data_IF_471930857072
#
_entry.id   IF_471930857072
#
_cell.length_a   1.000
_cell.length_b   1.000
_cell.length_c   1.000
_cell.angle_alpha   90.00
_cell.angle_beta   90.00
_cell.angle_gamma   90.00
#
_symmetry.space_group_name_H-M   'P 1'
#
loop_
_entity.id
_entity.type
_entity.pdbx_description
1 polymer ?
#
# COMPACT_ATOMS: atom_id res chain seq x y z
N UNK A 1 -31.04 2.04 -10.17
CA UNK A 1 -30.78 1.00 -10.72
C UNK A 1 -30.62 -0.21 -9.57
N UNK A 2 -31.31 -1.07 -9.83
CA UNK A 2 -31.41 -1.99 -8.79
C UNK A 2 -29.70 -2.53 -8.31
N UNK A 3 -29.85 -2.57 -6.60
CA UNK A 3 -28.29 -2.72 -5.97
C UNK A 3 -28.18 -4.04 -6.72
N UNK A 4 -26.84 -4.20 -7.06
CA UNK A 4 -26.20 -5.42 -7.07
C UNK A 4 -26.19 -6.59 -6.00
N UNK A 5 -26.58 -7.71 -6.55
CA UNK A 5 -26.82 -8.89 -5.29
C UNK A 5 -25.71 -10.16 -5.43
N UNK A 6 -25.35 -10.04 -4.42
CA UNK A 6 -23.67 -10.92 -4.25
C UNK A 6 -24.14 -11.75 -3.53
N UNK A 7 -23.80 -13.16 -3.80
CA UNK A 7 -24.17 -14.57 -2.44
C UNK A 7 -22.66 -14.58 -2.03
N UNK A 8 -23.10 -14.37 -0.39
CA UNK A 8 -21.98 -14.51 0.59
C UNK A 8 -22.59 -15.73 1.40
N UNK A 9 -20.98 -16.59 1.87
CA UNK A 9 -21.04 -17.04 2.86
C UNK A 9 -20.65 -16.52 4.16
N UNK A 10 -21.62 -16.94 5.54
CA UNK A 10 -21.34 -16.76 6.77
C UNK A 10 -21.70 -18.08 7.23
N UNK A 11 -20.40 -18.40 8.27
CA UNK A 11 -19.73 -19.61 8.92
C UNK A 11 -19.16 -19.19 10.35
N UNK A 12 -19.29 -19.80 11.16
CA UNK A 12 -18.73 -20.07 12.48
C UNK A 12 -17.16 -20.57 12.49
N UNK A 13 -16.44 -20.24 12.83
CA UNK A 13 -15.31 -21.14 13.45
C UNK A 13 -15.48 -22.06 14.32
N UNK A 14 -14.24 -23.11 14.77
CA UNK A 14 -14.15 -23.72 15.84
C UNK A 14 -13.76 -23.12 16.99
N UNK A 15 -12.87 -21.69 16.51
CA UNK A 15 -12.09 -20.76 17.77
C UNK A 15 -13.51 -20.19 18.09
N UNK A 16 -14.55 -19.83 17.34
CA UNK A 16 -15.72 -18.99 17.98
C UNK A 16 -15.69 -17.58 16.68
N UNK A 17 -14.97 -17.45 15.92
CA UNK A 17 -14.74 -16.24 15.08
C UNK A 17 -15.61 -16.67 13.90
N UNK A 18 -16.45 -15.40 13.20
CA UNK A 18 -17.31 -15.58 12.51
C UNK A 18 -16.40 -14.84 10.79
N UNK A 19 -16.81 -16.15 10.13
CA UNK A 19 -16.15 -15.25 8.52
C UNK A 19 -17.27 -15.11 7.58
N UNK A 20 -17.43 -14.23 7.50
CA UNK A 20 -18.28 -13.72 5.58
C UNK A 20 -17.43 -13.71 4.57
N UNK A 21 -17.60 -14.89 3.47
CA UNK A 21 -17.08 -14.80 2.47
C UNK A 21 -17.38 -14.02 1.18
N UNK A 22 -17.30 -13.13 0.44
CA UNK A 22 -18.03 -13.12 -0.65
C UNK A 22 -16.76 -12.93 -1.67
N UNK A 23 -17.95 -13.74 -2.94
CA UNK A 23 -17.50 -13.87 -4.04
C UNK A 23 -17.53 -15.38 -4.60
N UNK A 24 -17.51 -15.68 -6.44
CA UNK A 24 -17.40 -16.76 -6.86
C UNK A 24 -16.18 -18.05 -6.83
N UNK A 25 -16.03 -17.80 -5.57
CA UNK A 25 -14.72 -18.92 -5.05
C UNK A 25 -14.67 -19.83 -4.13
N UNK A 26 -16.13 -20.39 -4.31
CA UNK A 26 -16.57 -21.40 -3.15
C UNK A 26 -15.85 -22.64 -2.75
N UNK A 27 -14.76 -22.73 -3.52
CA UNK A 27 -13.46 -23.76 -3.43
C UNK A 27 -13.17 -24.00 -1.64
N UNK A 28 -13.89 -25.15 -1.42
CA UNK A 28 -14.10 -26.05 -0.24
C UNK A 28 -12.29 -25.75 0.32
N UNK A 29 -11.74 -25.16 0.88
CA UNK A 29 -10.51 -25.52 2.14
C UNK A 29 -10.97 -26.88 2.59
N UNK A 30 -10.75 -27.98 2.45
CA UNK A 30 -10.99 -29.36 3.81
C UNK A 30 -9.81 -29.00 4.48
N UNK A 31 -9.99 -28.56 5.68
CA UNK A 31 -8.77 -29.06 6.96
C UNK A 31 -7.31 -28.95 7.02
N UNK A 32 -7.10 -27.45 6.85
CA UNK A 32 -6.44 -26.99 8.52
C UNK A 32 -6.52 -25.74 8.51
N UNK A 33 -6.53 -25.03 9.78
CA UNK A 33 -6.97 -23.82 10.45
C UNK A 33 -6.08 -22.48 9.94
N UNK A 34 -6.55 -21.61 9.74
CA UNK A 34 -6.67 -20.28 9.33
C UNK A 34 -6.72 -20.06 7.75
N UNK A 35 -7.38 -20.18 7.00
CA UNK A 35 -7.96 -19.51 5.72
C UNK A 35 -7.67 -18.14 5.85
N UNK A 36 -6.72 -17.54 5.68
CA UNK A 36 -6.31 -15.76 5.74
C UNK A 36 -6.13 -15.76 4.42
N UNK A 37 -7.58 -15.43 3.37
CA UNK A 37 -7.20 -15.23 1.82
C UNK A 37 -6.56 -16.20 1.67
N UNK A 38 -5.76 -16.33 0.23
CA UNK A 38 -4.32 -17.02 -0.46
C UNK A 38 -3.35 -15.91 -0.91
N UNK A 39 -1.98 -16.01 -0.43
CA UNK A 39 -0.83 -15.27 -0.92
C UNK A 39 -0.27 -14.05 0.20
N UNK A 40 0.62 -13.89 -0.82
CA UNK A 40 1.48 -12.91 0.31
C UNK A 40 0.74 -11.27 0.93
N UNK A 41 1.43 -10.63 2.02
CA UNK A 41 0.46 -9.36 2.33
C UNK A 41 0.34 -8.41 1.65
N UNK A 42 1.49 -8.09 1.07
CA UNK A 42 1.51 -7.32 -0.27
C UNK A 42 0.29 -7.35 -0.96
N UNK A 43 -0.45 -8.47 -1.26
CA UNK A 43 -1.41 -8.78 -2.27
C UNK A 43 -3.01 -8.08 -1.70
N UNK A 44 -3.10 -8.11 -0.55
CA UNK A 44 -4.31 -7.70 0.38
C UNK A 44 -4.13 -6.27 0.81
N UNK A 45 -5.64 -5.59 0.50
CA UNK A 45 -6.08 -4.37 1.32
C UNK A 45 -6.71 -5.43 2.54
N UNK A 46 -6.45 -4.60 3.76
CA UNK A 46 -6.70 -5.08 5.23
C UNK A 46 -7.35 -3.52 6.24
N UNK A 47 -8.66 -4.01 6.72
CA UNK A 47 -9.27 -2.59 7.46
C UNK A 47 -9.69 -2.87 8.71
N UNK A 48 -9.08 -2.79 9.66
CA UNK A 48 -9.56 -2.81 11.22
C UNK A 48 -10.54 -2.56 11.11
N UNK A 49 -11.79 -3.13 12.18
CA UNK A 49 -13.16 -2.23 12.00
C UNK A 49 -13.80 -2.45 13.65
N UNK A 50 -14.86 -2.39 13.95
CA UNK A 50 -15.28 -2.44 15.21
C UNK A 50 -15.96 -4.39 15.60
N UNK A 51 -14.81 -4.98 16.02
CA UNK A 51 -14.88 -6.40 15.88
C UNK A 51 -14.69 -7.25 14.99
N UNK A 52 -14.29 -7.04 14.14
CA UNK A 52 -14.02 -7.34 12.55
C UNK A 52 -12.55 -6.96 12.04
N UNK A 53 -11.99 -7.84 11.38
CA UNK A 53 -11.24 -7.51 9.86
C UNK A 53 -11.69 -7.63 8.74
N UNK A 54 -11.64 -6.86 8.16
CA UNK A 54 -12.42 -6.58 6.32
C UNK A 54 -10.87 -7.02 5.33
N UNK A 55 -10.73 -7.91 4.79
CA UNK A 55 -9.83 -8.02 3.99
C UNK A 55 -10.62 -8.31 2.23
N UNK A 56 -9.53 -7.52 1.43
CA UNK A 56 -9.96 -7.11 -0.01
C UNK A 56 -8.49 -8.00 -0.67
N UNK A 57 -9.05 -9.07 -2.02
CA UNK A 57 -7.63 -8.97 -2.66
C UNK A 57 -7.36 -7.89 -3.50
N UNK A 58 -6.33 -7.75 -3.66
CA UNK A 58 -5.61 -5.73 -4.46
C UNK A 58 -6.06 -6.44 -6.13
N UNK A 59 -5.23 -7.16 -6.35
CA UNK A 59 -5.12 -7.88 -7.65
C UNK A 59 -6.26 -8.60 -8.79
N UNK A 60 -7.40 -8.07 -7.59
CA UNK A 60 -8.89 -8.44 -8.34
C UNK A 60 -9.27 -7.56 -8.50
N UNK A 61 -10.97 -7.23 -8.98
CA UNK A 61 -11.57 -6.39 -8.91
C UNK A 61 -12.35 -6.14 -7.28
N UNK A 62 -12.14 -4.96 -7.42
CA UNK A 62 -12.76 -4.66 -5.88
C UNK A 62 -14.13 -4.93 -5.79
N UNK A 63 -14.63 -5.92 -4.90
CA UNK A 63 -16.16 -6.13 -4.49
C UNK A 63 -16.16 -5.88 -3.51
N UNK A 64 -17.63 -6.86 -2.64
CA UNK A 64 -17.32 -7.01 -0.98
C UNK A 64 -16.12 -7.07 -0.44
N UNK A 65 -16.07 -6.77 0.89
CA UNK A 65 -14.63 -7.88 1.32
C UNK A 65 -15.22 -8.81 2.04
N UNK A 66 -14.08 -9.86 2.37
CA UNK A 66 -14.21 -11.02 3.06
C UNK A 66 -14.17 -10.19 4.57
N UNK A 67 -14.77 -10.49 5.98
CA UNK A 67 -14.75 -10.46 7.14
C UNK A 67 -14.48 -11.68 7.77
N UNK A 68 -13.47 -11.22 8.58
CA UNK A 68 -13.14 -11.92 9.97
C UNK A 68 -13.76 -11.35 11.14
N UNK A 69 -14.82 -11.63 12.00
CA UNK A 69 -16.03 -10.99 12.66
C UNK A 69 -15.36 -11.79 14.14
N UNK A 70 -14.85 -11.02 14.69
CA UNK A 70 -14.42 -11.83 16.40
C UNK A 70 -15.04 -11.14 17.33
N UNK A 71 -15.57 -9.88 17.05
CA UNK A 71 -16.97 -9.65 18.33
C UNK A 71 -18.29 -9.11 17.31
N UNK A 72 -19.14 -9.97 17.49
CA UNK A 72 -20.05 -10.13 17.09
C UNK A 72 -20.89 -8.83 17.28
N UNK A 73 -20.77 -8.51 18.83
CA UNK A 73 -21.79 -7.43 19.43
C UNK A 73 -21.29 -6.13 18.29
N UNK A 74 -20.41 -5.90 18.55
CA UNK A 74 -19.04 -4.79 17.85
C UNK A 74 -19.34 -4.71 16.17
N UNK A 75 -19.31 -5.63 15.63
CA UNK A 75 -19.69 -5.65 14.14
C UNK A 75 -21.20 -5.48 14.07
N UNK A 76 -22.34 -6.29 14.64
CA UNK A 76 -23.77 -5.51 14.34
C UNK A 76 -23.60 -3.78 13.71
N UNK A 77 -23.14 -3.08 14.58
CA UNK A 77 -23.24 -1.56 14.34
C UNK A 77 -23.39 -1.67 12.59
N UNK A 78 -22.16 -2.31 11.90
CA UNK A 78 -22.00 -1.25 10.25
C UNK A 78 -22.43 -2.86 9.53
N UNK A 79 -22.43 -4.15 9.53
CA UNK A 79 -22.66 -5.17 9.13
C UNK A 79 -23.53 -5.20 8.11
N UNK A 80 -24.66 -4.30 8.56
CA UNK A 80 -26.41 -4.48 8.15
C UNK A 80 -25.78 -2.92 6.93
N UNK A 81 -25.06 -2.32 6.95
CA UNK A 81 -24.68 -1.43 6.10
C UNK A 81 -23.70 -1.29 5.38
N UNK A 82 -22.73 -2.51 5.55
CA UNK A 82 -21.66 -2.53 4.57
C UNK A 82 -22.71 -4.13 3.78
N UNK A 83 -22.84 -5.07 4.50
CA UNK A 83 -23.41 -6.23 3.28
C UNK A 83 -24.99 -6.39 3.20
N UNK A 84 -26.11 -5.66 4.01
CA UNK A 84 -27.19 -5.54 4.02
C UNK A 84 -27.58 -6.65 5.44
N UNK A 85 -29.56 -6.30 5.49
CA UNK A 85 -29.70 -6.49 7.09
C UNK A 85 -29.86 -8.51 6.84
N UNK A 86 -30.26 -9.16 5.92
CA UNK A 86 -30.16 -10.30 5.85
C UNK A 86 -28.62 -10.98 6.40
N UNK A 87 -27.47 -10.34 6.03
CA UNK A 87 -26.37 -10.89 6.43
C UNK A 87 -26.04 -10.63 7.89
N UNK A 88 -26.49 -9.01 8.43
CA UNK A 88 -26.71 -8.82 9.77
C UNK A 88 -27.19 -9.89 10.60
N UNK A 89 -28.27 -10.27 10.48
CA UNK A 89 -29.17 -11.93 10.40
C UNK A 89 -28.35 -12.67 11.05
N UNK A 90 -28.09 -12.84 9.96
CA UNK A 90 -27.14 -14.59 9.35
C UNK A 90 -26.12 -14.58 10.45
N UNK A 91 -25.23 -13.48 10.86
CA UNK A 91 -24.19 -12.93 11.87
C UNK A 91 -24.52 -13.31 12.68
N UNK A 92 -26.11 -13.01 13.40
CA UNK A 92 -26.06 -12.49 14.43
C UNK A 92 -26.90 -14.30 15.22
N UNK A 93 -27.58 -15.24 14.17
CA UNK A 93 -27.83 -16.21 14.34
C UNK A 93 -26.60 -17.28 14.22
N UNK A 94 -25.57 -16.67 13.34
CA UNK A 94 -24.26 -17.64 13.89
C UNK A 94 -23.80 -17.52 15.09
N UNK A 95 -23.80 -16.14 15.98
CA UNK A 95 -22.96 -15.98 17.18
C UNK A 95 -23.53 -16.34 18.28
N UNK A 96 -25.27 -16.37 18.12
CA UNK A 96 -26.49 -17.01 18.77
C UNK A 96 -26.11 -18.67 19.36
N UNK A 97 -25.23 -19.29 18.07
CA UNK A 97 -25.28 -20.73 18.53
C UNK A 97 -26.08 -21.31 17.90
N UNK A 98 -27.58 -20.90 17.15
CA UNK A 98 -28.87 -21.52 17.05
C UNK A 98 -28.38 -22.95 15.75
N UNK A 99 -28.71 -23.89 16.39
CA UNK A 99 -28.62 -25.11 15.23
C UNK A 99 -29.03 -24.86 13.86
N UNK A 100 -28.39 -25.46 13.07
CA UNK A 100 -28.27 -25.01 11.18
C UNK A 100 -27.93 -23.98 10.67
N UNK A 101 -27.26 -23.28 11.65
CA UNK A 101 -26.66 -21.46 11.33
C UNK A 101 -25.06 -21.01 11.11
N UNK A 102 -24.55 -22.38 11.59
CA UNK A 102 -23.36 -22.56 11.43
C UNK A 102 -22.44 -22.14 9.76
N UNK A 103 -23.17 -22.22 9.02
CA UNK A 103 -22.88 -22.30 7.77
C UNK A 103 -24.36 -21.64 7.26
N UNK A 104 -24.22 -20.19 6.51
CA UNK A 104 -25.21 -19.89 5.85
C UNK A 104 -25.35 -19.03 4.47
N UNK A 105 -25.47 -19.51 3.84
CA UNK A 105 -25.84 -18.72 2.64
C UNK A 105 -26.95 -17.89 2.11
N UNK A 106 -26.37 -16.50 2.13
CA UNK A 106 -27.29 -14.99 2.44
C UNK A 106 -26.35 -14.32 0.43
N UNK A 107 -27.80 -13.96 0.47
CA UNK A 107 -27.89 -12.79 -0.72
C UNK A 107 -27.24 -11.21 0.14
N UNK A 108 -26.51 -10.70 0.32
CA UNK A 108 -25.69 -9.61 0.38
C UNK A 108 -25.97 -8.03 -0.44
N UNK A 109 -26.28 -7.00 -0.52
CA UNK A 109 -26.51 -6.03 -1.39
C UNK A 109 -25.44 -5.01 -1.48
N UNK A 110 -24.91 -4.90 -2.44
CA UNK A 110 -23.98 -3.76 -2.92
C UNK A 110 -24.27 -2.66 -2.01
N UNK A 111 -23.85 -1.97 -0.68
CA UNK A 111 -23.70 -0.82 -0.58
C UNK A 111 -22.88 0.33 -1.18
N UNK A 112 -23.10 1.83 -0.72
CA UNK A 112 -22.39 2.89 -1.46
C UNK A 112 -21.16 3.00 -0.23
N UNK A 113 -21.38 2.38 1.00
CA UNK A 113 -20.25 2.01 2.04
C UNK A 113 -19.40 1.02 1.71
N UNK A 114 -19.77 0.00 1.21
CA UNK A 114 -18.71 -1.51 0.51
C UNK A 114 -17.69 -0.53 -0.36
N UNK A 115 -18.21 0.32 -1.49
CA UNK A 115 -17.36 0.83 -2.02
C UNK A 115 -16.33 2.05 -1.51
N UNK A 116 -16.71 2.73 -0.63
CA UNK A 116 -15.80 3.80 0.14
C UNK A 116 -15.09 2.74 1.34
N UNK A 117 -15.19 1.85 1.85
CA UNK A 117 -14.39 1.08 2.47
C UNK A 117 -13.28 0.08 1.72
N UNK A 118 -13.47 -0.36 0.56
CA UNK A 118 -12.92 -0.66 -0.51
C UNK A 118 -11.97 0.14 -1.24
N UNK A 119 -12.28 1.25 -1.05
CA UNK A 119 -11.21 2.21 -1.38
C UNK A 119 -10.43 2.93 -0.34
N UNK A 120 -10.84 3.11 0.53
CA UNK A 120 -10.02 2.98 2.23
C UNK A 120 -9.19 1.94 2.37
N UNK A 121 -9.70 0.71 2.21
CA UNK A 121 -8.47 -0.33 2.59
C UNK A 121 -7.24 -0.32 1.35
N UNK A 122 -7.69 -0.21 0.49
CA UNK A 122 -6.96 0.04 -1.02
C UNK A 122 -5.88 1.36 -1.09
N UNK A 123 -6.50 2.66 -0.32
CA UNK A 123 -5.74 3.64 0.52
C UNK A 123 -4.44 3.38 1.04
N UNK A 124 -4.85 2.86 2.29
CA UNK A 124 -4.02 2.00 3.15
C UNK A 124 -3.06 0.77 3.01
N UNK A 125 -3.23 0.32 1.66
CA UNK A 125 -2.28 -0.91 0.78
C UNK A 125 -1.75 0.33 -0.08
N UNK A 126 -1.97 1.60 -0.38
CA UNK A 126 -1.13 2.04 -1.09
C UNK A 126 -0.07 2.97 -0.77
N UNK A 127 -0.30 3.41 0.88
CA UNK A 127 0.12 4.30 1.81
C UNK A 127 1.90 3.21 2.09
N UNK A 128 1.21 1.50 2.64
CA UNK A 128 2.05 0.46 2.84
C UNK A 128 3.23 -0.61 1.55
N UNK A 129 2.39 -0.20 0.54
CA UNK A 129 2.69 -1.60 -0.17
C UNK A 129 2.97 -0.71 -1.70
N UNK A 130 2.67 0.69 -1.76
CA UNK A 130 2.89 1.20 -3.63
C UNK A 130 4.43 0.83 -3.89
N UNK A 131 4.42 0.03 -5.37
CA UNK A 131 5.40 -0.59 -5.65
C UNK A 131 6.12 0.77 -6.79
N UNK A 132 6.82 1.95 -5.60
CA UNK A 132 7.19 2.58 -6.60
C UNK A 132 8.56 2.71 -7.18
N UNK A 133 8.83 2.64 -8.40
CA UNK A 133 9.88 2.28 -9.28
C UNK A 133 10.38 2.79 -10.46
N UNK A 134 11.45 3.96 -10.56
CA UNK A 134 11.51 4.42 -11.30
C UNK A 134 11.84 3.49 -12.55
N UNK A 135 12.89 2.54 -12.29
CA UNK A 135 12.92 1.44 -13.42
C UNK A 135 11.94 1.31 -14.66
N UNK A 136 10.77 1.13 -13.76
CA UNK A 136 10.05 0.30 -14.62
C UNK A 136 8.65 1.64 -14.97
N UNK A 137 8.74 2.52 -14.47
CA UNK A 137 8.00 4.12 -14.43
C UNK A 137 6.86 4.05 -13.60
N UNK A 138 6.89 4.07 -12.52
CA UNK A 138 5.61 3.91 -11.42
C UNK A 138 6.71 5.17 -10.09
N UNK A 139 5.79 6.07 -10.71
CA UNK A 139 6.55 6.87 -9.51
C UNK A 139 5.92 6.96 -8.56
N UNK A 140 6.37 7.59 -7.38
CA UNK A 140 6.06 7.41 -5.60
C UNK A 140 4.83 8.45 -5.68
N UNK A 141 3.92 8.14 -4.81
CA UNK A 141 2.85 8.36 -4.54
C UNK A 141 3.26 9.63 -3.72
N UNK A 142 2.54 10.81 -3.82
CA UNK A 142 2.70 12.06 -2.74
C UNK A 142 2.11 11.61 -1.56
N UNK A 143 2.90 11.48 -0.39
CA UNK A 143 1.86 10.54 1.18
C UNK A 143 0.79 11.56 1.72
N UNK A 144 1.46 12.95 1.80
CA UNK A 144 0.34 14.07 2.49
C UNK A 144 -1.14 14.27 1.56
N UNK A 145 -0.87 14.31 0.24
CA UNK A 145 -2.49 14.28 -0.40
C UNK A 145 -3.08 12.67 -0.56
N UNK A 146 -2.00 11.48 -0.39
CA UNK A 146 -3.10 10.11 0.22
C UNK A 146 -3.38 10.02 1.64
N UNK A 147 -2.73 11.01 2.36
CA UNK A 147 -3.25 10.48 3.70
C UNK A 147 -4.47 11.58 4.09
N UNK A 148 -4.48 13.16 3.02
CA UNK A 148 -6.00 13.86 3.60
C UNK A 148 -6.98 13.14 2.85
N UNK A 149 -7.33 12.42 1.71
CA UNK A 149 -7.43 11.49 0.91
C UNK A 149 -8.25 10.60 1.88
N UNK A 150 -7.16 9.75 2.50
CA UNK A 150 -7.38 8.51 3.70
C UNK A 150 -8.19 8.96 4.55
N UNK A 151 -8.08 10.19 5.27
CA UNK A 151 -8.98 11.27 6.46
C UNK A 151 -10.00 11.55 6.22
N UNK A 152 -10.72 11.85 4.71
CA UNK A 152 -11.66 12.21 4.31
C UNK A 152 -12.45 10.73 3.98
N UNK A 153 -11.58 9.26 3.58
CA UNK A 153 -12.51 8.39 3.35
C UNK A 153 -12.94 7.71 4.93
N UNK A 154 -12.12 7.91 5.68
CA UNK A 154 -12.05 7.54 7.30
C UNK A 154 -12.97 8.06 7.37
N UNK A 155 -13.75 9.60 7.56
CA UNK A 155 -14.93 9.72 8.22
C UNK A 155 -16.15 9.68 7.07
N UNK A 156 -15.89 9.46 5.78
CA UNK A 156 -16.90 9.12 5.08
C UNK A 156 -17.17 7.07 5.46
N UNK A 157 -16.55 6.90 6.01
CA UNK A 157 -16.60 4.88 6.49
C UNK A 157 -16.47 5.36 7.99
N UNK A 158 -17.13 6.21 8.92
CA UNK A 158 -17.11 5.94 10.37
C UNK A 158 -17.95 5.37 10.86
N UNK A 159 -19.08 4.70 10.35
CA UNK A 159 -20.21 3.93 10.68
C UNK A 159 -19.11 2.60 10.82
N UNK A 160 -18.21 2.82 9.99
CA UNK A 160 -17.30 1.23 10.60
C UNK A 160 -16.26 0.89 12.11
N UNK A 161 -16.29 2.22 12.43
CA UNK A 161 -15.73 2.19 13.66
C UNK A 161 -16.53 2.73 15.07
N UNK A 162 -16.00 2.20 15.79
CA UNK A 162 -16.71 2.61 17.61
C UNK A 162 -15.81 3.65 18.40
N UNK A 163 -16.46 4.25 19.48
CA UNK A 163 -15.42 5.18 20.33
C UNK A 163 -14.67 4.33 21.62
N UNK A 164 -14.44 2.74 20.88
CA UNK A 164 -13.58 2.05 22.10
C UNK A 164 -11.82 2.69 21.55
N UNK A 165 -12.06 3.47 20.70
CA UNK A 165 -9.85 3.57 20.28
C UNK A 165 -9.17 2.86 20.59
N UNK A 166 -9.49 1.93 19.89
CA UNK A 166 -8.60 0.57 19.61
C UNK A 166 -8.72 0.04 17.87
N UNK A 167 -9.42 0.05 17.69
CA UNK A 167 -8.81 0.14 15.76
C UNK A 167 -7.76 1.14 15.17
N UNK A 168 -6.37 0.82 15.01
CA UNK A 168 -5.66 1.66 14.83
C UNK A 168 -6.12 2.45 13.22
N UNK A 169 -6.91 2.35 12.37
CA UNK A 169 -7.73 2.65 11.20
C UNK A 169 -8.54 3.60 11.75
N UNK A 170 -9.34 4.14 12.05
CA UNK A 170 -10.01 5.16 12.82
C UNK A 170 -8.87 6.29 13.21
N UNK A 171 -8.06 7.13 12.33
CA UNK A 171 -7.01 7.52 12.65
C UNK A 171 -7.36 9.18 11.73
N UNK A 172 -8.22 9.52 11.72
CA UNK A 172 -9.02 10.59 10.72
C UNK A 172 -8.00 12.32 11.56
N UNK A 173 -8.32 12.02 13.26
CA UNK A 173 -7.80 13.46 13.38
C UNK A 173 -6.21 13.49 13.34
N UNK A 174 -5.07 12.42 13.42
CA UNK A 174 -3.92 11.96 13.40
C UNK A 174 -3.69 12.49 11.92
N UNK A 175 -4.52 11.57 11.06
CA UNK A 175 -4.19 11.83 9.36
C UNK A 175 -4.10 13.50 9.01
N UNK A 176 -5.31 14.11 9.16
CA UNK A 176 -5.12 15.37 9.61
C UNK A 176 -4.11 16.52 10.08
N UNK A 177 -3.77 15.90 11.14
CA UNK A 177 -2.76 16.86 11.87
C UNK A 177 -1.20 16.29 11.10
N UNK A 178 -1.30 15.59 10.84
CA UNK A 178 0.03 14.40 9.64
C UNK A 178 0.28 15.71 8.88
N UNK A 179 -0.48 15.38 7.87
CA UNK A 179 -0.99 15.88 6.27
C UNK A 179 -1.48 17.11 5.79
N UNK A 180 -1.61 17.84 7.13
CA UNK A 180 -2.18 19.68 7.32
C UNK A 180 -1.49 20.09 6.39
N UNK A 181 -0.49 20.38 5.58
CA UNK A 181 0.38 21.10 4.92
C UNK A 181 0.20 21.06 3.31
N UNK A 182 -0.21 19.85 3.32
CA UNK A 182 -0.82 19.56 1.89
C UNK A 182 -2.32 20.01 1.70
N UNK A 183 -3.22 20.86 2.56
CA UNK A 183 -3.95 21.33 2.24
C UNK A 183 -4.35 22.85 1.20
N UNK A 184 -3.55 23.32 1.62
CA UNK A 184 -3.42 25.18 0.57
C UNK A 184 -2.84 24.64 -0.69
N UNK A 185 -1.74 23.80 -1.36
CA UNK A 185 -1.91 23.06 -2.32
C UNK A 185 -2.96 22.46 -2.72
N UNK A 186 -3.70 21.59 -1.95
CA UNK A 186 -4.76 21.27 -2.94
C UNK A 186 -6.07 22.09 -2.73
N UNK A 187 -5.94 23.02 -2.11
CA UNK A 187 -7.38 24.03 -2.19
C UNK A 187 -6.54 24.97 -3.75
N UNK A 188 -5.43 24.87 -4.22
CA UNK A 188 -4.90 25.91 -4.69
C UNK A 188 -4.86 25.41 -6.33
N UNK A 189 -4.74 23.58 -6.11
CA UNK A 189 -5.48 22.87 -7.52
C UNK A 189 -6.64 22.75 -7.24
N UNK A 190 -7.40 22.70 -6.31
CA UNK A 190 -9.38 22.80 -6.43
C UNK A 190 -9.82 23.92 -7.32
N UNK A 191 -9.15 25.12 -6.95
CA UNK A 191 -9.15 26.68 -7.55
C UNK A 191 -9.04 26.57 -9.44
N UNK A 192 -7.81 25.94 -9.52
CA UNK A 192 -7.47 26.04 -10.51
C UNK A 192 -7.59 24.70 -11.62
N UNK A 193 -8.51 24.12 -11.17
CA UNK A 193 -9.02 22.88 -11.72
C UNK A 193 -10.67 23.46 -12.50
N UNK A 194 -10.77 23.54 -13.82
CA UNK A 194 -12.35 23.79 -14.80
C UNK A 194 -13.10 23.19 -13.75
N UNK A 195 -14.19 24.38 -13.14
CA UNK A 195 -14.99 23.58 -12.50
C UNK A 195 -16.15 22.40 -13.28
N UNK A 196 -16.00 22.54 -14.59
CA UNK A 196 -16.87 21.45 -15.20
C UNK A 196 -16.70 20.17 -14.95
N UNK A 197 -14.83 20.36 -14.89
CA UNK A 197 -14.29 19.02 -14.79
C UNK A 197 -14.91 17.95 -13.07
N UNK A 198 -14.80 16.47 -13.63
CA UNK A 198 -15.06 15.66 -12.68
C UNK A 198 -13.89 15.76 -11.66
N UNK A 199 -12.95 15.90 -12.24
CA UNK A 199 -11.66 15.75 -10.84
C UNK A 199 -11.95 17.47 -9.85
N UNK A 200 -12.52 18.38 -10.20
CA UNK A 200 -13.31 19.53 -9.77
C UNK A 200 -13.85 18.55 -8.64
N UNK A 201 -14.71 17.95 -8.92
CA UNK A 201 -16.37 17.54 -8.05
C UNK A 201 -15.24 16.55 -6.76
N UNK A 202 -14.48 15.69 -8.15
CA UNK A 202 -13.66 14.47 -6.38
C UNK A 202 -13.16 15.53 -5.79
N UNK A 203 -12.29 16.69 -6.03
CA UNK A 203 -11.56 17.68 -4.79
C UNK A 203 -12.24 18.32 -4.14
N UNK A 204 -13.50 18.97 -4.82
CA UNK A 204 -14.44 19.41 -3.77
C UNK A 204 -15.00 18.41 -2.79
N UNK A 205 -15.32 17.59 -3.28
CA UNK A 205 -15.71 16.23 -2.36
C UNK A 205 -15.02 15.65 -0.84
N UNK A 206 -13.39 15.74 -1.73
CA UNK A 206 -12.61 15.30 -0.64
C UNK A 206 -12.37 16.06 0.23
N UNK A 207 -12.21 17.89 -0.04
CA UNK A 207 -11.78 19.08 0.76
C UNK A 207 -13.47 19.22 2.06
N UNK A 208 -14.77 18.91 1.48
CA UNK A 208 -15.85 18.90 2.19
C UNK A 208 -15.55 17.83 2.68
N UNK A 209 -15.20 16.53 2.84
CA UNK A 209 -15.24 15.76 3.64
C UNK A 209 -14.08 15.90 4.62
N UNK A 210 -13.14 16.55 4.30
CA UNK A 210 -12.04 16.87 5.58
C UNK A 210 -12.43 17.76 6.57
N UNK A 211 -13.32 19.02 5.90
CA UNK A 211 -14.07 19.75 6.61
C UNK A 211 -14.76 19.62 7.84
N UNK A 212 -15.59 18.79 7.18
CA UNK A 212 -16.62 17.74 7.96
C UNK A 212 -16.04 16.85 9.15
N UNK A 213 -15.02 16.39 8.68
CA UNK A 213 -14.20 15.28 9.41
C UNK A 213 -13.30 16.08 10.64
N UNK A 214 -12.62 17.48 10.23
CA UNK A 214 -12.18 18.46 11.15
C UNK A 214 -12.93 18.64 12.56
N UNK A 215 -14.67 19.31 11.97
CA UNK A 215 -15.09 19.95 12.56
C UNK A 215 -15.68 19.10 13.65
N UNK A 216 -16.26 17.36 12.88
CA UNK A 216 -16.79 16.35 13.76
C UNK A 216 -15.34 16.33 15.02
N UNK A 217 -14.34 16.26 14.75
CA UNK A 217 -13.04 15.60 15.33
C UNK A 217 -12.56 17.30 16.53
N UNK A 218 -13.41 18.32 15.95
CA UNK A 218 -13.04 19.24 17.06
C UNK A 218 -11.66 19.52 16.47
N UNK A 219 -10.85 19.74 15.77
CA UNK A 219 -10.11 20.22 15.11
C UNK A 219 -9.72 21.74 14.23
N UNK A 220 -9.35 22.76 15.12
CA UNK A 220 -8.95 24.24 14.32
C UNK A 220 -7.48 24.60 14.04
N UNK A 221 -7.33 25.34 13.15
CA UNK A 221 -6.15 26.23 12.76
C UNK A 221 -6.38 26.64 11.27
N UNK A 222 -4.91 27.60 11.31
CA UNK A 222 -5.06 28.42 10.59
C UNK A 222 -5.26 27.91 8.69
N UNK A 223 -5.12 26.51 8.99
CA UNK A 223 -4.97 25.54 7.47
C UNK A 223 -6.73 25.83 7.11
N UNK A 224 -7.15 25.03 8.59
CA UNK A 224 -8.28 24.21 8.50
C UNK A 224 -9.52 25.39 8.52
N UNK A 225 -9.52 26.51 8.73
CA UNK A 225 -10.07 27.74 8.55
C UNK A 225 -10.00 28.30 7.24
N UNK A 226 -8.53 28.32 6.48
CA UNK A 226 -8.69 28.87 5.19
C UNK A 226 -9.59 27.80 4.56
N UNK A 227 -9.37 26.25 4.85
CA UNK A 227 -10.07 25.42 4.14
C UNK A 227 -11.57 25.87 3.97
N UNK A 228 -12.27 26.24 4.86
CA UNK A 228 -13.74 26.47 5.65
C UNK A 228 -14.07 27.86 4.82
N UNK A 229 -13.31 28.57 4.56
CA UNK A 229 -13.28 29.75 3.98
C UNK A 229 -13.18 30.05 2.80
N UNK A 230 -12.54 28.59 2.19
CA UNK A 230 -12.42 28.39 0.95
C UNK A 230 -13.46 27.54 0.17
N UNK A 231 -14.34 27.15 0.64
CA UNK A 231 -15.18 25.84 0.28
C UNK A 231 -16.95 27.57 0.39
N UNK A 232 -16.95 27.98 1.42
CA UNK A 232 -17.95 28.88 1.60
C UNK A 232 -17.94 30.10 0.44
N UNK A 233 -16.41 30.23 -0.05
CA UNK A 233 -16.25 31.42 -0.93
C UNK A 233 -16.12 31.43 -2.24
N UNK A 234 -17.13 31.40 -3.19
CA UNK A 234 -16.56 31.36 -4.62
C UNK A 234 -15.63 32.44 -4.94
N UNK A 235 -14.25 31.86 -4.66
CA UNK A 235 -13.14 33.30 -4.82
C UNK A 235 -13.31 33.01 -7.00
N UNK A 236 -12.65 33.83 -7.53
CA UNK A 236 -12.28 34.07 -9.26
C UNK A 236 -11.28 32.72 -9.12
N UNK A 237 -11.51 32.19 -10.50
CA UNK A 237 -10.90 31.23 -10.86
C UNK A 237 -9.14 31.25 -10.79
N UNK A 238 -8.11 30.33 -10.48
CA UNK A 238 -6.97 30.55 -9.50
C UNK A 238 -6.61 30.39 -11.46
N UNK A 239 -4.86 31.09 -11.41
CA UNK A 239 -4.05 30.50 -12.77
C UNK A 239 -3.78 29.21 -12.85
N UNK A 240 -3.62 28.92 -13.82
CA UNK A 240 -3.01 27.40 -13.55
C UNK A 240 -2.02 27.17 -13.33
N UNK A 241 -2.03 25.88 -12.17
CA UNK A 241 -1.24 25.26 -11.72
C UNK A 241 -0.37 23.92 -12.12
N UNK A 242 1.25 23.92 -11.77
CA UNK A 242 1.90 23.08 -11.88
C UNK A 242 1.68 21.94 -10.62
N UNK A 243 1.05 20.70 -10.89
CA UNK A 243 0.74 19.97 -9.94
C UNK A 243 2.44 19.28 -9.09
N UNK A 244 3.13 19.20 -10.20
CA UNK A 244 4.59 18.50 -9.81
C UNK A 244 5.21 19.42 -9.18
N UNK A 245 5.44 21.08 -9.52
CA UNK A 245 5.84 22.17 -8.53
C UNK A 245 5.09 22.31 -7.21
N UNK A 246 3.43 22.10 -7.06
CA UNK A 246 2.93 22.38 -5.68
C UNK A 246 3.00 21.04 -4.77
N UNK A 247 3.11 19.91 -5.58
CA UNK A 247 3.55 18.97 -4.39
C UNK A 247 5.36 18.32 -4.39
N UNK A 248 6.34 18.96 -5.06
CA UNK A 248 7.78 18.34 -5.28
C UNK A 248 8.01 18.49 -3.54
N UNK A 249 8.43 17.47 -3.26
CA UNK A 249 9.36 17.36 -1.89
C UNK A 249 10.36 17.73 -2.32
N UNK A 250 11.50 18.82 -1.19
CA UNK A 250 12.72 19.42 -1.92
C UNK A 250 13.71 17.96 -1.41
N UNK A 251 14.11 17.03 -2.54
CA UNK A 251 14.98 16.39 -2.24
C UNK A 251 15.74 17.10 -1.67
N UNK A 252 16.71 16.48 -0.15
CA UNK A 252 18.08 17.22 0.18
C UNK A 252 19.07 16.41 -0.48
N UNK A 253 19.43 16.90 -1.64
CA UNK A 253 20.51 16.52 -2.22
C UNK A 253 21.96 16.17 -1.55
N UNK A 254 22.26 14.98 -0.45
CA UNK A 254 23.28 14.94 0.11
C UNK A 254 24.67 14.40 -0.87
N UNK A 255 25.10 15.29 -1.30
CA UNK A 255 26.51 14.57 -1.37
C UNK A 255 27.33 14.05 -0.75
N UNK A 256 27.31 12.97 -0.66
CA UNK A 256 28.26 11.60 -0.62
C UNK A 256 29.63 11.36 -0.69
N UNK A 257 30.55 12.31 -0.14
CA UNK A 257 32.02 11.70 -0.80
C UNK A 257 31.91 9.80 -0.55
N UNK A 258 32.58 9.43 -1.05
CA UNK A 258 32.97 8.12 -0.98
C UNK A 258 33.29 7.13 -1.56
N UNK A 259 34.64 5.98 -1.52
CA UNK A 259 35.77 5.87 -2.15
C UNK A 259 34.93 5.04 -3.21
N UNK A 260 35.88 4.99 -4.58
CA UNK A 260 35.72 4.60 -6.00
C UNK A 260 35.98 3.00 -6.17
N UNK A 261 34.72 2.54 -6.41
CA UNK A 261 34.33 0.71 -6.73
C UNK A 261 35.71 0.31 -7.20
N UNK A 262 36.50 -0.50 -6.84
CA UNK A 262 37.58 -1.05 -7.09
C UNK A 262 37.72 -1.61 -8.69
N UNK A 263 38.43 -1.04 -9.81
CA UNK A 263 38.08 -1.58 -11.31
C UNK A 263 39.42 -2.54 -11.14
N UNK A 264 38.82 -3.65 -10.66
CA UNK A 264 39.92 -4.76 -10.60
C UNK A 264 39.55 -6.29 -10.41
N UNK A 265 40.40 -7.11 -11.03
CA UNK A 265 39.96 -8.38 -10.67
C UNK A 265 38.95 -9.61 -11.68
N UNK A 266 39.22 -10.65 -11.72
CA UNK A 266 38.48 -12.19 -12.58
C UNK A 266 37.20 -11.88 -11.83
N UNK A 267 35.94 -11.73 -12.64
CA UNK A 267 34.63 -11.50 -12.37
C UNK A 267 34.41 -13.15 -12.06
N UNK A 268 34.22 -13.77 -10.86
CA UNK A 268 33.58 -15.45 -10.56
C UNK A 268 32.78 -15.33 -10.91
N UNK A 269 31.20 -14.80 -10.51
CA UNK A 269 30.19 -14.63 -10.62
C UNK A 269 28.85 -13.13 -10.37
N UNK A 270 27.48 -13.20 -11.28
CA UNK A 270 27.15 -12.06 -11.11
C UNK A 270 25.77 -12.17 -10.96
N UNK A 271 25.13 -11.60 -10.60
CA UNK A 271 23.63 -12.27 -10.41
C UNK A 271 22.68 -11.01 -9.81
N UNK A 272 21.30 -11.40 -9.85
CA UNK A 272 20.20 -10.11 -9.15
C UNK A 272 20.06 -10.94 -8.10
N UNK A 273 20.03 -10.15 -6.96
CA UNK A 273 19.21 -10.46 -5.45
C UNK A 273 17.46 -10.47 -5.43
N UNK A 274 16.98 -11.03 -4.18
CA UNK A 274 15.34 -10.99 -4.17
C UNK A 274 15.40 -9.14 -3.65
N UNK A 275 14.12 -8.79 -4.32
CA UNK A 275 13.59 -7.49 -3.94
C UNK A 275 12.22 -7.80 -3.00
N UNK A 276 12.67 -8.28 -1.57
CA UNK A 276 11.24 -8.44 -0.82
C UNK A 276 10.95 -7.29 0.27
N UNK A 277 10.09 -6.40 -0.52
CA UNK A 277 9.53 -5.33 0.05
C UNK A 277 9.17 -5.10 1.09
N UNK A 278 8.50 -6.60 2.21
CA UNK A 278 8.51 -6.51 3.49
C UNK A 278 9.35 -6.49 4.47
N UNK A 279 10.83 -6.25 3.72
CA UNK A 279 11.93 -6.36 4.50
C UNK A 279 12.52 -5.07 4.66
N UNK A 280 11.52 -3.52 4.18
CA UNK A 280 11.56 -2.69 4.42
C UNK A 280 10.58 -1.28 4.48
N UNK A 281 10.59 -0.19 5.12
CA UNK A 281 9.31 0.72 4.92
C UNK A 281 9.52 1.01 3.19
N UNK A 282 8.42 1.17 2.22
CA UNK A 282 8.41 1.99 0.87
C UNK A 282 9.59 3.12 0.82
N UNK A 283 9.39 3.26 -0.45
CA UNK A 283 10.49 3.91 -0.72
C UNK A 283 12.39 3.99 -0.12
N UNK A 284 12.54 2.72 0.30
CA UNK A 284 14.26 2.84 0.53
C UNK A 284 15.13 2.46 -0.97
N UNK A 285 13.93 1.05 -1.57
CA UNK A 285 14.85 0.52 -2.49
C UNK A 285 13.76 0.54 -3.99
N UNK A 286 14.28 0.38 -5.14
CA UNK A 286 13.48 0.55 -6.11
C UNK A 286 12.43 -0.49 -6.10
N UNK A 287 11.01 -0.32 -6.60
CA UNK A 287 9.94 -2.06 -6.50
C UNK A 287 10.88 -2.66 -7.74
N UNK A 288 11.42 -2.28 -8.33
CA UNK A 288 11.60 -3.57 -10.34
C UNK A 288 12.30 -4.61 -9.32
N UNK A 289 12.18 -5.81 -9.81
CA UNK A 289 12.44 -7.00 -10.06
C UNK A 289 13.98 -7.21 -9.69
N UNK A 290 14.25 -6.21 -10.69
CA UNK A 290 16.01 -6.48 -10.91
C UNK A 290 16.97 -5.17 -9.78
N UNK A 291 16.16 -4.80 -8.83
CA UNK A 291 16.59 -3.42 -8.04
C UNK A 291 18.04 -3.76 -7.44
N UNK A 292 18.25 -5.01 -7.14
CA UNK A 292 19.58 -5.73 -6.44
C UNK A 292 20.30 -6.15 -7.13
N UNK A 293 21.59 -6.18 -7.37
CA UNK A 293 22.30 -6.82 -8.34
C UNK A 293 23.69 -7.31 -7.42
N UNK A 294 24.37 -8.20 -7.91
CA UNK A 294 25.60 -8.64 -6.93
C UNK A 294 26.87 -8.78 -8.14
N UNK A 295 27.39 -8.84 -7.71
CA UNK A 295 29.03 -9.34 -8.44
C UNK A 295 30.00 -9.84 -7.57
N UNK A 296 30.40 -11.29 -7.47
CA UNK A 296 31.74 -11.55 -7.05
C UNK A 296 33.41 -11.75 -7.63
N UNK A 297 33.73 -10.92 -7.34
CA UNK A 297 35.37 -11.18 -7.84
C UNK A 297 36.58 -11.68 -6.98
N UNK A 298 37.46 -12.31 -8.02
CA UNK A 298 38.82 -12.62 -7.60
C UNK A 298 39.79 -11.23 -7.71
N UNK A 299 39.92 -11.05 -6.21
CA UNK A 299 41.28 -10.14 -6.27
C UNK A 299 42.28 -10.92 -6.04
N UNK A 300 43.72 -11.63 -6.41
CA UNK A 300 44.13 -12.34 -6.14
C UNK A 300 43.74 -13.47 -5.65
N UNK A 301 44.13 -13.76 -4.33
CA UNK A 301 43.59 -14.70 -3.48
C UNK A 301 42.44 -14.23 -2.57
N UNK A 302 42.18 -13.25 -2.46
CA UNK A 302 40.61 -12.59 -1.75
C UNK A 302 39.86 -12.59 -2.59
N UNK A 303 38.59 -13.44 -2.15
CA UNK A 303 37.12 -12.75 -2.91
C UNK A 303 36.31 -11.96 -2.32
N UNK A 304 35.83 -11.40 -3.48
CA UNK A 304 34.65 -9.88 -2.63
C UNK A 304 33.56 -10.32 -3.17
N UNK A 305 32.48 -10.03 -2.91
CA UNK A 305 31.58 -9.89 -3.23
C UNK A 305 31.18 -8.14 -3.07
N UNK A 306 30.59 -7.86 -4.14
CA UNK A 306 30.27 -6.47 -4.27
C UNK A 306 28.65 -6.59 -4.31
N UNK A 307 27.29 -6.05 -3.53
CA UNK A 307 26.01 -6.11 -3.67
C UNK A 307 26.24 -3.64 -4.27
N UNK A 308 24.96 -4.08 -5.18
CA UNK A 308 24.47 -2.67 -5.47
C UNK A 308 22.71 -3.06 -5.33
N UNK A 309 21.90 -1.88 -4.71
CA UNK A 309 20.75 -2.09 -4.91
C UNK A 309 20.07 -0.66 -5.22
N UNK A 310 19.18 -0.31 -6.32
CA UNK A 310 18.86 0.92 -7.02
C UNK A 310 17.96 1.59 -5.50
N UNK A 311 18.38 2.42 -4.89
CA UNK A 311 17.57 3.64 -4.09
C UNK A 311 16.79 4.13 -4.67
N UNK A 312 15.20 4.06 -4.17
CA UNK A 312 14.40 5.56 -4.31
C UNK A 312 14.66 7.00 -4.11
N UNK A 313 14.29 7.90 -5.22
CA UNK A 313 15.05 9.36 -4.93
C UNK A 313 14.55 10.06 -3.61
N UNK A 314 13.42 9.18 -3.21
CA UNK A 314 12.90 9.94 -1.83
C UNK A 314 13.33 8.91 -0.71
N UNK A 315 14.36 8.04 -0.50
CA UNK A 315 15.23 7.42 0.39
C UNK A 315 15.91 7.92 1.59
N UNK A 316 15.97 8.08 2.59
CA UNK A 316 16.69 8.80 3.56
C UNK A 316 18.29 8.51 2.71
N UNK A 317 19.28 10.01 2.76
CA UNK A 317 20.54 9.97 2.97
C UNK A 317 21.09 9.52 4.25
N UNK A 318 20.51 9.89 4.91
CA UNK A 318 21.52 9.49 6.47
C UNK A 318 20.50 8.72 7.22
N UNK A 319 20.96 8.28 8.31
CA UNK A 319 20.00 7.52 9.81
C UNK A 319 20.12 6.36 9.74
N UNK A 320 19.96 5.16 9.27
CA UNK A 320 19.73 4.18 9.33
C UNK A 320 20.00 3.39 7.86
N UNK A 321 21.10 2.17 7.82
CA UNK A 321 21.67 1.77 6.63
C UNK A 321 21.21 0.42 6.39
N UNK A 322 20.85 -0.23 5.29
CA UNK A 322 19.92 -1.14 4.54
C UNK A 322 21.61 -2.06 5.03
N UNK A 323 21.05 -3.34 4.94
CA UNK A 323 22.08 -4.39 5.00
C UNK A 323 21.63 -5.57 3.91
N UNK A 324 22.83 -5.75 2.96
CA UNK A 324 22.64 -7.43 2.01
C UNK A 324 23.37 -8.78 2.54
N UNK A 325 22.17 -9.65 3.13
CA UNK A 325 22.33 -10.62 3.63
C UNK A 325 22.39 -11.63 2.58
N UNK A 326 23.56 -12.12 1.95
CA UNK A 326 24.62 -13.13 1.26
C UNK A 326 24.99 -14.34 2.15
N UNK A 327 23.83 -15.00 1.22
CA UNK A 327 24.33 -16.73 1.65
C UNK A 327 24.78 -17.59 -0.14
N UNK A 328 26.10 -18.05 0.92
CA UNK A 328 26.74 -19.14 -0.18
C UNK A 328 26.44 -20.45 -0.10
N UNK A 329 26.22 -20.91 -1.16
CA UNK A 329 26.36 -22.57 -1.19
C UNK A 329 24.99 -23.14 -0.15
N UNK A 330 24.30 -22.35 -0.01
CA UNK A 330 23.26 -22.51 1.60
C UNK A 330 24.21 -22.80 2.93
N UNK A 331 25.17 -21.72 2.93
CA UNK A 331 25.94 -21.50 4.11
C UNK A 331 25.08 -20.77 5.21
N UNK A 332 26.11 -20.02 6.32
CA UNK A 332 25.19 -18.99 7.17
C UNK A 332 25.04 -17.38 6.10
N UNK A 333 24.13 -16.85 6.79
CA UNK A 333 23.97 -15.53 5.81
C UNK A 333 24.97 -14.80 6.37
N UNK A 334 25.77 -13.87 5.31
CA UNK A 334 26.76 -12.93 6.00
C UNK A 334 26.09 -11.74 5.47
N UNK A 335 26.01 -10.82 6.48
CA UNK A 335 25.62 -9.20 6.46
C UNK A 335 26.51 -8.42 5.88
N UNK A 336 26.49 -7.88 5.13
CA UNK A 336 26.98 -7.01 4.26
C UNK A 336 26.36 -5.09 4.27
N UNK A 337 26.79 -4.15 5.14
CA UNK A 337 26.33 -3.07 5.59
C UNK A 337 26.49 -2.50 4.35
N UNK A 338 25.19 -1.97 4.11
CA UNK A 338 24.83 -0.50 2.67
C UNK A 338 24.69 0.30 2.49
N UNK A 339 25.68 1.44 2.19
CA UNK A 339 25.62 2.83 2.67
C UNK A 339 25.46 3.26 1.23
N UNK A 340 24.31 4.51 1.44
CA UNK A 340 23.95 5.08 0.56
C UNK A 340 24.41 5.73 -0.38
N UNK A 341 24.82 5.83 -1.63
CA UNK A 341 25.46 6.97 -2.63
C UNK A 341 24.54 7.40 -3.62
N UNK A 342 24.30 8.44 -3.59
CA UNK A 342 22.58 8.89 -4.60
C UNK A 342 21.82 8.54 -4.97
N UNK A 343 21.99 7.29 -6.04
CA UNK A 343 20.44 6.41 -6.30
C UNK A 343 21.10 5.00 -6.26
N UNK A 344 22.31 4.42 -5.46
CA UNK A 344 22.16 3.34 -4.98
C UNK A 344 22.49 3.24 -3.33
N UNK A 345 22.25 2.03 -2.87
CA UNK A 345 23.30 1.28 -2.01
C UNK A 345 23.88 0.42 -2.27
N UNK A 346 25.20 0.77 -1.98
CA UNK A 346 26.26 -0.19 -1.89
C UNK A 346 26.53 -0.47 -0.85
N UNK A 347 27.56 -1.56 -0.68
CA UNK A 347 28.57 -2.26 0.08
C UNK A 347 28.98 -3.94 -1.03
N UNK A 348 30.05 -3.62 0.35
CA UNK A 348 31.03 -5.15 -0.28
C UNK A 348 31.62 -5.93 0.85
N UNK A 349 31.87 -7.18 0.64
CA UNK A 349 32.27 -8.08 1.71
C UNK A 349 33.36 -8.88 1.05
N UNK A 350 33.88 -9.57 2.40
CA UNK A 350 34.92 -10.82 1.77
C UNK A 350 34.41 -12.22 2.17
N UNK A 351 34.51 -12.79 1.12
CA UNK A 351 33.67 -14.30 0.80
C UNK A 351 34.50 -15.33 1.02
N UNK A 352 35.89 -14.98 0.95
CA UNK A 352 37.48 -15.89 0.72
C UNK A 352 37.15 -17.54 1.78
N UNK A 353 36.42 -17.71 2.80
CA UNK A 353 36.20 -18.39 3.68
C UNK A 353 34.54 -19.35 3.25
N UNK A 354 33.87 -18.77 2.32
CA UNK A 354 32.64 -19.38 1.95
C UNK A 354 33.08 -20.19 0.14
N UNK A 355 34.08 -19.12 -0.25
CA UNK A 355 34.26 -19.03 -2.14
C UNK A 355 35.67 -19.34 -2.35
N UNK A 356 36.35 -20.74 -1.27
CA UNK A 356 37.26 -21.35 -2.06
C UNK A 356 37.86 -21.34 -3.13
N UNK A 357 39.18 -21.28 -3.81
CA UNK A 357 40.04 -21.47 -5.12
C UNK A 357 39.37 -22.81 -5.69
N UNK A 358 38.76 -23.10 -6.57
CA UNK A 358 38.37 -24.34 -7.39
C UNK A 358 36.60 -24.19 -7.39
N UNK A 359 35.88 -23.58 -6.70
CA UNK A 359 34.78 -23.52 -7.05
C UNK A 359 34.41 -23.11 -8.75
N UNK A 360 34.03 -23.66 -9.33
CA UNK A 360 33.40 -23.16 -11.02
C UNK A 360 32.41 -22.76 -11.29
N UNK A 361 30.81 -23.03 -10.55
CA UNK A 361 30.28 -21.99 -10.39
C UNK A 361 29.59 -22.01 -8.47
N UNK A 362 29.36 -21.07 -8.15
CA UNK A 362 28.76 -20.80 -6.63
C UNK A 362 27.06 -20.35 -7.12
N UNK A 363 26.41 -20.83 -5.99
CA UNK A 363 24.95 -20.21 -5.52
C UNK A 363 25.05 -19.29 -4.83
N UNK A 364 24.94 -18.38 -5.18
CA UNK A 364 25.10 -16.74 -4.24
C UNK A 364 23.80 -16.02 -4.52
N UNK A 365 22.90 -16.71 -3.17
CA UNK A 365 21.73 -15.65 -3.33
C UNK A 365 21.65 -14.35 -2.55
N UNK A 366 21.22 -13.43 -2.46
CA UNK A 366 21.43 -11.90 -2.37
C UNK A 366 20.07 -11.11 -2.09
N UNK A 367 19.83 -11.12 -0.50
CA UNK A 367 18.65 -10.28 -0.16
C UNK A 367 18.87 -8.82 0.79
N UNK A 368 18.02 -7.56 0.47
CA UNK A 368 18.53 -6.82 0.80
C UNK A 368 17.14 -6.85 2.42
N UNK A 369 17.73 -6.20 3.51
CA UNK A 369 16.65 -5.75 4.11
C UNK A 369 17.07 -4.40 5.43
N UNK A 370 16.32 -4.01 5.92
CA UNK A 370 16.36 -3.04 7.18
C UNK A 370 16.43 -3.98 8.56
N UNK A 371 17.57 -4.12 9.34
CA UNK A 371 18.00 -4.67 10.51
C UNK A 371 16.57 -3.81 11.54
N UNK A 372 15.63 -4.99 12.04
CA UNK A 372 14.89 -4.59 12.67
C UNK A 372 13.30 -4.77 12.26
N UNK A 373 13.11 -4.11 10.58
CA UNK A 373 12.23 -4.08 9.94
C UNK A 373 11.50 -5.95 9.66
N UNK A 374 12.96 -6.68 9.02
CA UNK A 374 12.35 -8.19 8.70
C UNK A 374 11.77 -8.89 9.22
N UNK A 375 10.29 -9.22 8.60
CA UNK A 375 9.62 -9.66 9.41
C UNK A 375 9.84 -11.48 9.60
N UNK A 376 11.38 -12.14 9.37
CA UNK A 376 11.98 -13.17 9.53
C UNK A 376 12.10 -13.87 8.20
N UNK A 377 12.74 -15.21 8.58
CA UNK A 377 12.75 -16.13 7.53
C UNK A 377 11.29 -16.35 6.88
N UNK A 378 10.76 -16.29 5.53
CA UNK A 378 9.35 -16.75 4.98
C UNK A 378 9.07 -18.49 5.49
N UNK A 379 8.17 -18.75 5.36
CA UNK A 379 7.62 -20.08 5.46
C UNK A 379 8.11 -21.05 4.43
N UNK A 380 9.15 -22.50 5.61
CA UNK A 380 9.61 -23.03 4.28
C UNK A 380 8.45 -23.46 3.09
N UNK A 381 8.44 -22.91 1.84
CA UNK A 381 8.29 -23.48 0.80
C UNK A 381 6.95 -22.32 0.24
N UNK A 382 7.13 -21.52 1.02
CA UNK A 382 6.80 -19.72 0.34
C UNK A 382 7.07 -19.92 -0.85
N UNK A 383 6.09 -19.04 -2.37
CA UNK A 383 6.92 -18.79 -3.54
C UNK A 383 7.79 -17.44 -3.13
N UNK A 384 8.79 -17.41 -3.95
CA UNK A 384 9.58 -16.38 -3.48
C UNK A 384 8.80 -14.83 -4.55
N UNK A 385 7.66 -14.63 -4.48
CA UNK A 385 6.65 -13.95 -4.63
C UNK A 385 6.76 -12.91 -6.06
N UNK A 386 7.67 -13.11 -6.65
CA UNK A 386 8.15 -12.46 -7.91
C UNK A 386 6.94 -12.10 -8.63
N UNK A 387 6.08 -13.30 -8.76
CA UNK A 387 5.04 -13.14 -9.86
C UNK A 387 3.40 -12.33 -9.20
N UNK A 388 3.77 -12.45 -8.13
CA UNK A 388 2.72 -11.54 -7.02
C UNK A 388 3.18 -10.11 -7.01
N UNK A 389 4.82 -10.08 -7.18
CA UNK A 389 5.50 -8.46 -6.87
C UNK A 389 5.26 -8.31 -8.33
N UNK A 390 5.22 -8.99 -9.64
CA UNK A 390 5.22 -8.42 -10.96
C UNK A 390 3.84 -7.58 -11.46
N UNK A 391 3.02 -8.48 -10.62
CA UNK A 391 1.24 -8.37 -10.82
C UNK A 391 1.06 -6.99 -10.27
N UNK A 392 1.28 -6.85 -8.70
CA UNK A 392 1.33 -5.47 -8.17
C UNK A 392 1.83 -4.63 -8.87
N UNK A 393 3.20 -4.73 -9.57
CA UNK A 393 3.90 -3.52 -10.48
C UNK A 393 3.19 -2.87 -11.42
N UNK A 394 2.43 -4.16 -12.27
CA UNK A 394 1.33 -4.36 -13.39
C UNK A 394 0.27 -3.35 -13.02
N UNK A 395 -0.65 -4.13 -11.73
CA UNK A 395 -1.59 -3.22 -11.13
C UNK A 395 -1.06 -1.35 -11.04
N UNK A 396 -0.51 -1.03 -10.38
CA UNK A 396 0.09 0.11 -10.70
C UNK A 396 0.31 1.30 -11.55
N UNK A 397 0.91 0.54 -12.56
CA UNK A 397 0.80 0.72 -14.09
C UNK A 397 -0.26 1.36 -14.95
N UNK A 398 -1.41 0.19 -14.46
CA UNK A 398 -2.75 0.11 -14.87
C UNK A 398 -3.30 1.16 -14.09
N UNK A 399 -3.04 1.36 -12.66
CA UNK A 399 -3.60 2.82 -12.38
C UNK A 399 -3.51 3.75 -12.33
N UNK A 400 -2.31 3.99 -12.58
CA UNK A 400 -1.02 5.38 -13.08
C UNK A 400 -2.08 5.51 -14.64
N UNK A 401 -2.04 4.55 -15.14
CA UNK A 401 -2.80 4.69 -16.91
C UNK A 401 -3.90 5.28 -16.92
N UNK A 402 -5.12 4.95 -15.74
CA UNK A 402 -6.75 5.38 -15.42
C UNK A 402 -6.49 6.77 -15.19
N UNK A 403 -5.77 6.57 -14.45
CA UNK A 403 -5.14 7.95 -13.87
C UNK A 403 -4.81 9.33 -14.75
N UNK A 404 -3.91 9.20 -15.74
CA UNK A 404 -3.39 9.88 -16.99
C UNK A 404 -4.92 10.12 -17.68
N UNK A 405 -5.66 9.27 -17.64
CA UNK A 405 -6.75 9.85 -18.96
C UNK A 405 -7.84 10.21 -18.34
N UNK A 406 -7.98 11.56 -19.20
CA UNK A 406 -9.33 12.43 -19.15
C UNK A 406 -10.34 11.36 -18.82
N UNK A 407 -11.22 11.84 -17.77
CA UNK A 407 -12.72 11.20 -16.90
C UNK A 407 -13.57 11.06 -18.26
N UNK A 408 -14.09 9.84 -18.65
CA UNK A 408 -15.10 9.69 -19.76
C UNK A 408 -16.03 10.34 -19.52
N UNK A 409 -17.17 10.81 -20.36
CA UNK A 409 -18.29 11.74 -19.61
C UNK A 409 -19.42 10.89 -18.94
N UNK A 410 -19.42 9.28 -19.61
CA UNK A 410 -20.41 8.61 -18.78
C UNK A 410 -20.02 7.82 -17.56
N UNK A 411 -18.89 7.90 -17.18
CA UNK A 411 -18.63 7.14 -15.70
C UNK A 411 -19.34 7.65 -14.41
N UNK A 412 -20.09 7.08 -14.04
CA UNK A 412 -20.48 8.26 -12.83
C UNK A 412 -19.39 8.63 -11.21
N UNK A 413 -19.82 9.80 -11.15
CA UNK A 413 -18.72 10.33 -10.51
C UNK A 413 -18.08 10.40 -9.18
N UNK A 414 -19.37 9.27 -8.65
CA UNK A 414 -18.98 9.45 -7.35
C UNK A 414 -18.96 7.56 -6.70
N UNK A 415 -17.99 6.78 -6.01
CA UNK A 415 -17.68 5.68 -5.34
C UNK A 415 -18.23 4.59 -6.28
N UNK A 416 -17.01 4.53 -7.63
CA UNK A 416 -16.69 3.31 -7.85
C UNK A 416 -14.88 2.81 -6.88
N UNK A 417 -15.24 1.60 -6.93
CA UNK A 417 -13.54 1.71 -6.01
C UNK A 417 -12.35 1.58 -6.59
N UNK A 418 -12.89 1.31 -8.17
CA UNK A 418 -11.71 1.55 -9.03
C UNK A 418 -11.21 3.04 -9.23
N UNK A 419 -11.82 4.27 -9.06
CA UNK A 419 -11.29 5.14 -9.24
C UNK A 419 -9.79 5.49 -9.07
N UNK A 420 -9.38 6.47 -9.43
CA UNK A 420 -7.79 6.54 -9.17
C UNK A 420 -7.92 7.85 -7.75
N UNK A 421 -6.72 7.74 -7.10
CA UNK A 421 -6.62 8.80 -6.23
C UNK A 421 -6.19 10.36 -6.22
N UNK A 422 -6.20 10.94 -5.61
CA UNK A 422 -5.38 12.03 -5.77
C UNK A 422 -4.37 12.69 -6.22
N UNK A 423 -3.66 11.31 -5.45
CA UNK A 423 -2.35 10.95 -5.23
C UNK A 423 -1.52 10.36 -6.67
N UNK A 424 -2.23 9.46 -7.12
CA UNK A 424 -2.19 8.95 -8.47
C UNK A 424 -2.24 9.74 -9.49
N UNK A 425 -3.20 10.90 -9.79
CA UNK A 425 -3.35 11.96 -10.52
C UNK A 425 -2.30 12.83 -10.24
N UNK A 426 -2.00 12.99 -9.62
CA UNK A 426 -0.68 14.49 -8.89
C UNK A 426 0.09 13.27 -9.86
N UNK A 427 0.64 12.05 -9.01
CA UNK A 427 1.46 11.33 -9.91
C UNK A 427 2.16 11.67 -10.80
N UNK A 428 0.80 11.11 -12.01
CA UNK A 428 1.42 11.34 -13.64
C UNK A 428 1.69 12.85 -14.24
N UNK A 429 1.19 13.71 -13.14
CA UNK A 429 1.36 14.92 -13.99
C UNK A 429 2.90 14.80 -13.99
N UNK A 430 3.47 14.92 -12.78
CA UNK A 430 5.14 14.46 -12.34
C UNK A 430 6.11 13.70 -13.47
N UNK A 431 5.56 13.46 -14.60
CA UNK A 431 6.31 12.46 -15.86
C UNK A 431 6.21 13.01 -16.75
N UNK A 432 5.45 13.88 -16.94
CA UNK A 432 5.32 15.11 -18.26
C UNK A 432 6.61 15.52 -18.73
N UNK A 433 7.40 15.74 -17.30
CA UNK A 433 9.05 16.79 -17.21
C UNK A 433 10.08 16.23 -17.52
N UNK A 434 10.14 14.52 -17.91
CA UNK A 434 11.77 14.41 -17.55
C UNK A 434 11.66 13.81 -19.49
#
# INVERSE_FOLDING_TARGET
>A
MAPGHVDVRVARGADGTIRIDAGPGLRRVEAYGDAVAAGPAFTRAVLDVAGAVLTWPVLGDPGMPSAEVHDAGRAQQWVWALYGERVAAAVHDCAAGQAGHADARVTAEVTALAGAAARLGLGHWAARWWPTSYADGIPALEPDLLGLELAALTHRCQQLFDDEGDQPDDCVDQLIEEHRAALDPLIQWWRATPQSADAARQLEGVLRLIDDAADSAGLDGPALRHLHSSLEGRGPGAAPVDLGALFARRAGYALAAGEQLVTGGRVIARGSGVNDWRRYPPGFVDATENAVSWTARALGTLRRIEVEALADPAAPTTGIPLVAEVQVNGGGPHRVPLTRRDDLWTGHSDLSSDLPAGVSAPRIEVGVLLPGFDPGPGTPGESDGRAERDAVRALARRRLAVAARPPAYDASPHGSCSAPFLAETAATATDEDY
#
